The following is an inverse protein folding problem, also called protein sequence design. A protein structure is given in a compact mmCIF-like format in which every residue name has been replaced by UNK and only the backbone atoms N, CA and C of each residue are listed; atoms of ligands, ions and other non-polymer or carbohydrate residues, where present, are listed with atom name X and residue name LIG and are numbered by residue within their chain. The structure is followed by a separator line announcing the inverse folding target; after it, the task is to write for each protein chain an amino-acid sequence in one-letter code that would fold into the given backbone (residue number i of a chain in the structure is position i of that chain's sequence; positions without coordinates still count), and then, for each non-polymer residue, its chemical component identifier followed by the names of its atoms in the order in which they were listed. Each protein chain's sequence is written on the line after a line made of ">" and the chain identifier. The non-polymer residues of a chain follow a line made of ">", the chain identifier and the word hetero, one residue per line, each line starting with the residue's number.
data_IF_663922788173
#
_entry.id   IF_663922788173
#
_cell.length_a   1.000
_cell.length_b   1.000
_cell.length_c   1.000
_cell.angle_alpha   90.00
_cell.angle_beta   90.00
_cell.angle_gamma   90.00
#
_symmetry.space_group_name_H-M   'P 1'
#
loop_
_entity.id
_entity.type
_entity.pdbx_description
1 polymer ?
#
# COMPACT_ATOMS: atom_id res chain seq x y z
N UNK A 1 24.83 1.44 21.86
CA UNK A 1 23.57 1.14 22.83
C UNK A 1 22.66 -0.04 21.75
N UNK A 2 22.27 -0.74 22.11
CA UNK A 2 21.15 -1.50 21.34
C UNK A 2 19.84 -1.57 21.67
N UNK A 3 18.80 -2.22 20.60
CA UNK A 3 17.33 -1.25 21.24
C UNK A 3 16.71 -1.92 22.21
N UNK A 4 17.59 -2.97 22.93
CA UNK A 4 16.93 -3.20 24.39
C UNK A 4 17.35 -2.47 25.72
N UNK A 5 18.79 -1.78 25.35
CA UNK A 5 19.28 -0.88 26.80
C UNK A 5 19.05 0.22 26.12
N UNK A 6 18.96 1.15 24.67
CA UNK A 6 18.15 2.11 24.70
C UNK A 6 16.46 2.49 25.28
N UNK A 7 16.00 1.47 25.42
CA UNK A 7 14.25 1.23 25.96
C UNK A 7 14.60 0.85 27.53
N UNK A 8 15.54 0.28 28.24
CA UNK A 8 16.01 -0.13 29.71
C UNK A 8 16.19 1.59 30.20
N UNK A 9 17.49 2.02 29.19
CA UNK A 9 17.74 3.89 30.01
C UNK A 9 16.21 4.81 29.69
N UNK A 10 15.80 4.55 28.90
CA UNK A 10 14.87 5.56 28.43
C UNK A 10 13.51 5.05 29.81
N UNK A 11 13.19 4.26 30.42
CA UNK A 11 12.38 4.10 31.37
C UNK A 11 12.94 4.72 32.77
N UNK A 12 14.27 3.72 32.69
CA UNK A 12 15.25 4.76 33.72
C UNK A 12 14.49 6.10 34.15
N UNK A 13 15.29 6.96 33.05
CA UNK A 13 14.86 8.34 32.70
C UNK A 13 13.46 8.45 33.50
N UNK A 14 12.60 7.66 32.72
CA UNK A 14 11.40 8.31 33.44
C UNK A 14 10.78 7.90 34.78
N UNK A 15 11.60 7.21 35.24
CA UNK A 15 11.31 6.69 36.57
C UNK A 15 11.62 7.43 37.58
N UNK A 16 13.32 7.80 37.03
CA UNK A 16 14.12 8.64 38.18
C UNK A 16 13.71 10.05 38.16
N UNK A 17 13.47 10.69 37.25
CA UNK A 17 13.15 12.35 37.05
C UNK A 17 11.68 12.32 36.25
N UNK A 18 11.16 11.80 35.51
CA UNK A 18 9.69 12.21 35.30
C UNK A 18 8.75 11.59 36.10
N UNK A 19 8.50 10.48 36.50
CA UNK A 19 7.46 10.34 37.66
C UNK A 19 6.60 11.45 38.59
N UNK A 20 7.72 11.86 38.91
CA UNK A 20 7.52 13.45 39.83
C UNK A 20 7.38 14.59 39.22
N UNK A 21 7.69 14.12 38.04
CA UNK A 21 7.83 15.78 37.63
C UNK A 21 6.50 16.42 37.11
N UNK A 22 6.25 17.64 37.55
CA UNK A 22 4.79 18.44 37.00
C UNK A 22 4.64 18.74 35.51
N UNK A 23 5.35 18.30 34.83
CA UNK A 23 5.32 17.85 33.49
C UNK A 23 4.98 16.82 33.04
N UNK A 24 5.20 15.64 33.89
CA UNK A 24 5.18 14.54 33.76
C UNK A 24 3.83 13.68 32.38
N UNK A 25 2.60 14.88 32.60
CA UNK A 25 1.55 14.29 31.43
C UNK A 25 1.61 15.10 30.38
N UNK A 26 2.54 16.36 30.16
CA UNK A 26 3.01 17.26 29.07
C UNK A 26 3.55 16.21 27.91
N UNK A 27 3.67 16.52 26.53
CA UNK A 27 4.44 16.13 25.36
C UNK A 27 5.62 16.45 25.16
N UNK A 28 6.40 15.28 25.29
CA UNK A 28 7.91 15.74 25.21
C UNK A 28 8.57 16.68 24.51
N UNK A 29 7.79 17.59 23.37
CA UNK A 29 7.97 19.21 22.58
C UNK A 29 7.90 19.53 23.52
N UNK A 30 7.52 19.82 25.06
CA UNK A 30 7.23 20.79 25.76
C UNK A 30 8.64 20.69 26.45
N UNK A 31 9.17 19.65 27.20
CA UNK A 31 10.46 19.56 28.01
C UNK A 31 11.75 19.83 27.12
N UNK A 32 11.10 20.01 26.04
CA UNK A 32 12.37 20.41 24.93
C UNK A 32 12.36 21.29 24.91
N UNK A 33 11.40 21.98 24.34
CA UNK A 33 10.91 24.20 24.71
C UNK A 33 11.53 24.45 25.95
N UNK A 34 11.82 24.21 26.69
CA UNK A 34 11.91 24.44 28.41
C UNK A 34 13.12 24.19 28.28
N UNK A 35 14.28 23.51 27.57
CA UNK A 35 15.49 23.30 27.57
C UNK A 35 15.82 22.14 28.76
N UNK A 36 14.97 21.28 29.11
CA UNK A 36 14.86 20.14 30.00
C UNK A 36 16.22 19.07 29.84
N UNK A 37 17.01 19.01 30.46
CA UNK A 37 18.13 18.30 30.01
C UNK A 37 17.93 16.45 29.44
N UNK A 38 16.81 16.18 30.70
CA UNK A 38 16.52 14.83 30.67
C UNK A 38 15.18 14.62 29.45
N UNK A 39 14.25 15.37 29.06
CA UNK A 39 13.57 15.57 27.48
C UNK A 39 15.01 15.46 26.58
N UNK A 40 15.50 16.23 26.48
CA UNK A 40 16.52 16.45 25.08
C UNK A 40 17.04 14.87 25.17
N UNK A 41 17.48 14.39 26.35
CA UNK A 41 18.20 13.16 26.34
C UNK A 41 17.12 12.03 26.25
N UNK A 42 15.90 11.91 26.65
CA UNK A 42 14.60 10.94 26.09
C UNK A 42 14.44 11.12 24.45
N UNK A 43 14.06 12.72 23.94
CA UNK A 43 14.52 12.46 22.71
C UNK A 43 15.65 11.89 21.64
N UNK A 44 16.75 12.15 22.01
CA UNK A 44 17.86 11.57 21.65
C UNK A 44 17.55 9.77 21.78
N UNK A 45 17.65 9.43 23.01
CA UNK A 45 17.13 8.02 22.95
C UNK A 45 16.09 7.59 22.14
N UNK A 46 14.74 8.28 21.83
CA UNK A 46 13.96 8.01 21.22
C UNK A 46 14.17 7.96 19.50
N UNK A 47 14.62 8.76 19.28
CA UNK A 47 15.42 9.13 17.70
C UNK A 47 16.30 7.84 17.52
N UNK A 48 16.91 7.35 18.58
CA UNK A 48 18.15 5.74 18.00
C UNK A 48 16.85 4.01 18.02
N UNK A 49 15.58 4.56 18.55
CA UNK A 49 14.67 3.19 18.49
C UNK A 49 13.75 3.01 17.72
N UNK A 50 13.33 4.73 17.41
CA UNK A 50 12.75 4.77 15.70
C UNK A 50 13.73 5.61 14.76
N UNK A 51 14.34 4.45 13.41
CA UNK A 51 14.35 5.03 12.32
C UNK A 51 13.35 6.16 12.13
N UNK A 52 14.05 7.42 11.98
CA UNK A 52 12.78 8.65 11.83
C UNK A 52 12.31 7.74 10.31
N UNK A 53 11.27 7.58 10.44
CA UNK A 53 10.36 7.81 9.14
C UNK A 53 11.12 7.97 8.37
N UNK A 54 11.92 8.06 7.04
CA UNK A 54 12.76 8.44 5.53
C UNK A 54 11.61 10.29 5.57
N UNK A 55 12.23 10.98 5.79
CA UNK A 55 11.39 12.06 6.30
C UNK A 55 10.35 12.47 5.62
N UNK A 56 9.11 12.89 6.27
CA UNK A 56 7.67 13.14 5.22
C UNK A 56 8.55 13.90 4.49
N UNK A 57 8.94 12.96 3.33
CA UNK A 57 9.27 14.40 2.18
C UNK A 57 8.63 15.47 1.80
N UNK A 58 9.10 16.39 1.48
CA UNK A 58 7.96 17.88 1.79
C UNK A 58 7.54 18.09 0.75
N UNK A 59 6.68 18.74 0.53
CA UNK A 59 5.75 19.11 -0.48
C UNK A 59 6.26 19.60 -2.09
N UNK A 60 7.37 20.24 -2.21
CA UNK A 60 8.47 19.99 -3.01
C UNK A 60 8.97 19.06 -3.45
N UNK A 61 9.40 18.24 -1.92
CA UNK A 61 10.00 16.65 -2.96
C UNK A 61 9.05 16.03 -3.50
N UNK A 62 7.87 15.64 -3.20
CA UNK A 62 6.57 14.78 -3.76
C UNK A 62 6.36 15.37 -5.17
N UNK A 63 6.94 16.92 -5.07
CA UNK A 63 6.16 17.61 -6.44
C UNK A 63 6.88 17.35 -7.57
N UNK A 64 8.28 17.06 -7.14
CA UNK A 64 9.31 16.64 -8.31
C UNK A 64 9.34 15.40 -8.66
N UNK A 65 8.57 14.42 -6.79
CA UNK A 65 8.92 12.87 -7.29
C UNK A 65 7.54 12.56 -8.46
N UNK A 66 6.59 13.60 -8.33
CA UNK A 66 5.11 12.99 -8.86
C UNK A 66 5.32 13.64 -10.61
N UNK A 67 6.08 15.30 -11.15
CA UNK A 67 6.23 15.02 -12.13
C UNK A 67 7.49 14.17 -12.49
N UNK A 68 8.49 13.24 -12.30
CA UNK A 68 9.23 12.50 -12.97
C UNK A 68 8.88 10.90 -13.09
N UNK A 69 7.63 10.56 -12.04
CA UNK A 69 6.42 9.69 -12.13
C UNK A 69 6.07 9.81 -13.26
N UNK A 70 4.75 10.93 -13.64
CA UNK A 70 4.27 10.80 -14.97
C UNK A 70 5.30 10.92 -16.11
N UNK A 71 6.39 11.48 -16.07
CA UNK A 71 7.34 11.08 -17.35
C UNK A 71 7.48 9.50 -17.93
N UNK A 72 7.62 8.86 -16.42
CA UNK A 72 8.22 7.37 -16.76
C UNK A 72 6.81 7.07 -17.40
N UNK A 73 5.48 7.27 -17.01
CA UNK A 73 4.21 6.41 -17.28
C UNK A 73 4.00 6.41 -18.66
N UNK A 74 4.05 8.10 -18.82
CA UNK A 74 4.48 8.32 -20.44
C UNK A 74 5.24 7.60 -21.48
N UNK A 75 6.40 7.27 -20.87
CA UNK A 75 7.67 6.31 -21.37
C UNK A 75 6.70 4.81 -20.94
N UNK A 76 5.98 4.65 -20.73
CA UNK A 76 5.31 3.12 -20.22
C UNK A 76 5.94 2.45 -19.86
N UNK A 77 6.57 2.43 -18.39
CA UNK A 77 7.06 2.16 -17.14
C UNK A 77 5.90 1.52 -16.36
N UNK A 78 5.88 0.55 -16.02
CA UNK A 78 4.65 0.16 -14.71
C UNK A 78 5.16 0.56 -13.31
N UNK A 79 4.03 0.65 -12.62
CA UNK A 79 3.76 1.51 -11.49
C UNK A 79 4.84 0.71 -10.44
N UNK A 80 5.64 -0.77 -10.30
CA UNK A 80 6.35 -0.97 -9.59
C UNK A 80 7.73 -0.47 -9.79
N UNK A 81 8.30 -0.25 -11.29
CA UNK A 81 9.90 -0.25 -11.61
C UNK A 81 9.54 1.48 -11.12
N UNK A 82 8.81 2.35 -11.39
CA UNK A 82 8.71 3.71 -11.24
C UNK A 82 8.91 3.86 -9.48
N UNK A 83 7.95 3.15 -8.71
CA UNK A 83 8.17 3.48 -6.86
C UNK A 83 9.08 2.89 -6.79
N UNK A 84 9.89 1.83 -7.41
CA UNK A 84 11.53 1.25 -7.12
C UNK A 84 12.67 2.48 -7.30
N UNK A 85 12.30 2.96 -8.59
CA UNK A 85 13.07 4.02 -9.00
C UNK A 85 13.46 5.24 -8.41
N UNK A 86 12.21 5.71 -7.74
CA UNK A 86 11.70 6.90 -7.44
C UNK A 86 11.75 6.88 -5.50
N UNK A 87 12.20 5.21 -5.16
CA UNK A 87 12.43 4.87 -4.05
C UNK A 87 11.16 5.50 -2.49
N UNK A 88 10.00 4.99 -3.16
CA UNK A 88 8.40 5.59 -2.52
C UNK A 88 7.71 4.06 -2.58
N UNK A 89 7.17 4.04 -1.99
CA UNK A 89 5.49 3.32 -1.73
C UNK A 89 4.94 3.36 -3.24
N UNK A 90 4.33 1.89 -3.57
CA UNK A 90 3.34 1.76 -4.58
C UNK A 90 2.18 2.76 -3.78
N UNK A 91 2.12 3.13 -3.04
CA UNK A 91 0.48 3.48 -2.29
C UNK A 91 0.98 4.92 -2.40
N UNK A 92 1.64 5.63 -1.28
CA UNK A 92 2.29 6.57 -1.44
C UNK A 92 2.27 7.59 -2.68
N UNK A 93 3.05 6.66 -3.75
CA UNK A 93 3.00 7.25 -4.93
C UNK A 93 1.91 7.67 -5.63
N UNK A 94 1.06 6.78 -5.64
CA UNK A 94 -0.24 6.43 -6.48
C UNK A 94 -1.38 7.95 -5.55
N UNK A 95 -1.29 7.58 -4.06
CA UNK A 95 -1.90 8.69 -3.54
C UNK A 95 -1.84 10.02 -3.84
N UNK A 96 -0.06 10.36 -3.79
CA UNK A 96 0.38 11.82 -3.83
C UNK A 96 0.36 11.88 -5.53
N UNK A 97 -0.18 11.45 -6.70
CA UNK A 97 -0.11 11.62 -7.73
C UNK A 97 -1.44 11.91 -8.19
N UNK A 98 -2.93 11.29 -7.30
CA UNK A 98 -4.12 11.49 -7.16
C UNK A 98 -4.59 13.04 -6.45
N UNK A 99 -3.55 13.27 -4.87
CA UNK A 99 -3.70 14.44 -4.54
C UNK A 99 -3.65 15.19 -5.49
N UNK A 100 -2.45 15.68 -6.58
CA UNK A 100 -1.84 16.02 -7.87
C UNK A 100 -2.93 16.49 -8.91
N UNK A 101 -3.61 15.65 -9.00
CA UNK A 101 -4.42 15.24 -10.55
C UNK A 101 -3.65 14.50 -11.60
N UNK A 102 -2.55 14.46 -11.15
CA UNK A 102 -1.71 13.65 -12.29
C UNK A 102 -1.70 12.02 -12.57
N UNK A 103 -2.55 11.51 -12.01
CA UNK A 103 -2.68 10.00 -11.93
C UNK A 103 -3.44 9.40 -13.31
N UNK A 104 -2.42 8.88 -13.84
CA UNK A 104 -2.39 8.98 -15.72
C UNK A 104 -3.12 7.42 -15.84
N UNK A 105 -2.75 6.60 -14.55
CA UNK A 105 -3.11 4.82 -15.06
C UNK A 105 -4.54 4.48 -14.57
N UNK A 106 -5.17 3.09 -14.75
CA UNK A 106 -5.85 2.67 -14.67
C UNK A 106 -6.51 2.32 -12.90
N UNK A 107 -7.13 3.37 -12.62
CA UNK A 107 -7.65 3.22 -11.41
C UNK A 107 -8.05 1.76 -11.20
N UNK A 108 -8.27 0.95 -9.73
CA UNK A 108 -8.67 -0.17 -9.33
C UNK A 108 -10.17 -0.64 -9.74
N UNK A 109 -10.41 0.75 -9.69
CA UNK A 109 -12.07 0.32 -9.63
C UNK A 109 -11.84 -0.12 -11.86
N UNK A 110 -11.23 0.73 -12.69
CA UNK A 110 -11.23 0.00 -14.00
C UNK A 110 -10.60 -1.18 -14.30
N UNK A 111 -9.33 -1.65 -13.32
CA UNK A 111 -9.24 -2.48 -13.35
C UNK A 111 -9.83 -4.16 -13.03
N UNK A 112 -10.41 -3.47 -11.95
CA UNK A 112 -11.55 -4.75 -11.72
C UNK A 112 -12.54 -5.12 -12.64
N UNK A 113 -12.90 -3.49 -13.20
CA UNK A 113 -14.08 -3.45 -14.12
C UNK A 113 -13.49 -4.23 -15.37
N UNK A 114 -12.15 -4.05 -15.74
CA UNK A 114 -11.60 -4.88 -16.86
C UNK A 114 -11.49 -6.15 -16.61
N UNK A 115 -11.28 -6.52 -15.44
CA UNK A 115 -11.66 -7.75 -15.21
C UNK A 115 -12.24 -8.92 -15.13
N UNK A 116 -13.74 -7.59 -14.79
CA UNK A 116 -15.11 -8.07 -14.97
C UNK A 116 -15.44 -8.76 -15.98
N UNK A 117 -15.59 -7.58 -17.00
CA UNK A 117 -15.92 -7.96 -18.07
C UNK A 117 -15.08 -8.97 -19.05
N UNK A 118 -13.47 -9.19 -19.08
CA UNK A 118 -12.88 -10.26 -19.42
C UNK A 118 -13.54 -11.76 -19.09
N UNK A 119 -13.80 -12.10 -18.00
CA UNK A 119 -14.60 -12.88 -17.42
C UNK A 119 -15.66 -13.05 -17.78
N UNK A 120 -16.84 -12.12 -17.82
CA UNK A 120 -18.09 -11.84 -18.60
C UNK A 120 -17.80 -12.67 -20.09
N UNK A 121 -16.86 -12.31 -20.49
CA UNK A 121 -16.93 -12.83 -22.23
C UNK A 121 -16.60 -14.47 -22.26
N UNK A 122 -15.73 -14.75 -21.09
CA UNK A 122 -15.33 -16.02 -20.98
C UNK A 122 -16.94 -17.04 -20.21
N UNK A 123 -17.64 -16.25 -19.43
CA UNK A 123 -18.26 -16.85 -18.77
C UNK A 123 -19.16 -16.92 -20.16
N UNK A 124 -19.73 -16.36 -21.15
CA UNK A 124 -20.57 -16.08 -22.35
C UNK A 124 -20.19 -16.91 -23.12
N UNK A 125 -18.78 -17.08 -23.57
CA UNK A 125 -18.18 -18.21 -24.52
C UNK A 125 -18.81 -19.55 -24.00
N UNK A 126 -18.42 -19.74 -22.20
CA UNK A 126 -18.44 -20.93 -21.52
C UNK A 126 -19.92 -21.65 -21.91
N UNK A 127 -21.18 -20.61 -22.00
CA UNK A 127 -22.37 -21.05 -21.63
C UNK A 127 -22.54 -21.16 -23.28
N UNK A 128 -22.64 -20.69 -24.21
CA UNK A 128 -22.76 -21.03 -25.63
C UNK A 128 -22.01 -23.04 -25.83
N UNK A 129 -21.09 -22.81 -25.37
CA UNK A 129 -20.04 -24.10 -25.10
C UNK A 129 -20.76 -25.26 -24.63
N UNK A 130 -21.39 -24.96 -23.57
CA UNK A 130 -22.25 -26.07 -22.95
C UNK A 130 -23.63 -26.45 -23.72
N UNK A 131 -24.21 -25.57 -24.14
CA UNK A 131 -25.36 -25.43 -24.98
C UNK A 131 -25.33 -26.33 -26.08
N UNK A 132 -23.83 -26.50 -26.73
CA UNK A 132 -23.65 -27.15 -27.53
C UNK A 132 -22.91 -28.72 -27.06
N UNK A 133 -23.09 -29.04 -25.64
CA UNK A 133 -22.83 -30.18 -24.62
C UNK A 133 -21.47 -30.60 -24.47
N UNK A 134 -20.22 -29.30 -24.47
CA UNK A 134 -19.10 -29.60 -24.21
C UNK A 134 -18.95 -30.35 -22.72
N UNK A 135 -18.49 -30.95 -21.96
CA UNK A 135 -17.82 -30.68 -20.32
C UNK A 135 -17.22 -29.64 -19.83
N UNK A 136 -17.05 -29.03 -18.98
CA UNK A 136 -16.89 -27.99 -17.92
C UNK A 136 -14.43 -27.84 -18.25
N UNK A 137 -14.32 -29.26 -18.12
CA UNK A 137 -12.83 -29.95 -18.18
C UNK A 137 -12.28 -29.13 -19.73
N UNK A 138 -13.23 -29.75 -20.83
CA UNK A 138 -13.02 -29.33 -22.17
C UNK A 138 -13.03 -28.22 -22.49
N UNK A 139 -14.30 -27.54 -21.84
CA UNK A 139 -14.06 -26.01 -22.13
C UNK A 139 -13.02 -25.42 -21.08
N UNK A 140 -12.78 -25.44 -20.47
CA UNK A 140 -11.44 -25.02 -19.62
C UNK A 140 -9.92 -25.19 -20.34
N UNK A 141 -9.86 -26.26 -20.90
CA UNK A 141 -8.54 -26.60 -21.60
C UNK A 141 -8.97 -25.63 -23.12
N UNK A 142 -9.85 -25.64 -23.44
CA UNK A 142 -9.97 -24.93 -24.68
C UNK A 142 -9.32 -23.45 -24.74
N UNK A 143 -10.10 -22.58 -23.40
CA UNK A 143 -10.55 -21.18 -23.14
C UNK A 143 -8.87 -20.84 -22.76
N UNK A 144 -8.20 -22.16 -22.13
CA UNK A 144 -7.12 -22.03 -21.11
C UNK A 144 -6.98 -21.10 -19.84
N UNK A 145 -8.12 -21.69 -19.19
CA UNK A 145 -8.52 -20.84 -18.05
C UNK A 145 -8.70 -21.95 -16.95
N UNK A 146 -7.96 -22.36 -15.42
CA UNK A 146 -8.35 -22.85 -14.70
C UNK A 146 -10.17 -23.62 -14.92
N UNK A 147 -10.47 -24.79 -14.63
CA UNK A 147 -12.14 -25.30 -14.55
C UNK A 147 -12.60 -24.85 -13.45
N UNK A 148 -11.58 -25.06 -12.44
CA UNK A 148 -12.39 -24.37 -10.70
C UNK A 148 -13.20 -22.77 -10.51
N UNK A 149 -11.90 -22.15 -11.63
CA UNK A 149 -12.78 -20.47 -11.61
C UNK A 149 -13.86 -20.41 -12.74
N UNK A 150 -13.41 -21.15 -13.94
CA UNK A 150 -14.89 -20.80 -14.65
C UNK A 150 -16.12 -21.58 -13.98
N UNK A 151 -16.29 -22.49 -13.22
CA UNK A 151 -17.24 -23.15 -12.73
C UNK A 151 -17.86 -21.98 -11.40
N UNK A 152 -16.85 -21.16 -10.42
CA UNK A 152 -16.91 -20.31 -9.80
C UNK A 152 -17.84 -19.00 -10.27
N UNK A 153 -17.09 -18.82 -11.19
CA UNK A 153 -17.74 -17.50 -12.23
C UNK A 153 -18.45 -17.62 -13.02
N UNK A 154 -19.07 -18.82 -13.35
CA UNK A 154 -20.39 -19.18 -14.44
C UNK A 154 -21.48 -19.20 -12.99
N UNK A 155 -21.25 -19.95 -11.92
CA UNK A 155 -22.36 -19.74 -10.62
C UNK A 155 -22.39 -18.51 -10.36
N UNK A 156 -21.63 -17.13 -9.95
CA UNK A 156 -21.69 -16.15 -9.84
C UNK A 156 -22.58 -15.50 -10.49
N UNK A 157 -22.57 -15.42 -11.99
CA UNK A 157 -23.25 -14.82 -12.66
C UNK A 157 -24.50 -15.37 -13.40
N UNK A 158 -24.96 -16.65 -12.40
CA UNK A 158 -26.38 -18.00 -12.76
C UNK A 158 -26.43 -17.76 -14.34
N UNK A 159 -24.88 -18.37 -14.90
CA UNK A 159 -24.95 -18.53 -16.16
C UNK A 159 -24.53 -20.73 -16.26
N UNK A 160 -24.49 -21.02 -15.14
CA UNK A 160 -24.16 -22.39 -14.72
C UNK A 160 -25.86 -23.07 -15.36
N UNK A 161 -25.81 -23.81 -15.92
CA UNK A 161 -27.34 -24.41 -16.82
C UNK A 161 -27.65 -24.96 -15.86
N UNK A 162 -28.82 -25.06 -14.47
CA UNK A 162 -29.69 -25.92 -13.70
C UNK A 162 -29.57 -27.11 -14.74
N UNK A 163 -28.85 -28.11 -13.46
CA UNK A 163 -28.90 -29.51 -14.30
C UNK A 163 -30.03 -30.02 -13.36
#
# INVERSE_FOLDING_TARGET
>A
MNPKETRIRILDLQDQYCQICEYQTNPLKECVQQRCEVGMELKRLASLLFIESPERKSKETWDSICKQATQLYAQGFGANHISNELGCSRSALRDQLKTRGLWSGKTQSEIQEQSRQKWDNWCYRAKQLREKGWSYPKIAQHLKIPASNLRNQMRKRKLDADR
#
